data_IF_140986191468
#
_entry.id   IF_140986191468
#
_cell.length_a   1.000
_cell.length_b   1.000
_cell.length_c   1.000
_cell.angle_alpha   90.00
_cell.angle_beta   90.00
_cell.angle_gamma   90.00
#
_symmetry.space_group_name_H-M   'P 1'
#
loop_
_entity.id
_entity.type
_entity.pdbx_description
1 polymer ?
#
# COMPACT_ATOMS: atom_id res chain seq x y z
N UNK A 1 -1.10 -33.14 31.09
CA UNK A 1 -2.62 -33.16 30.88
C UNK A 1 -3.65 -32.01 31.37
N UNK A 2 -4.30 -31.65 30.33
CA UNK A 2 -5.98 -30.60 30.78
C UNK A 2 -6.91 -30.68 29.86
N UNK A 3 -8.29 -30.09 30.84
CA UNK A 3 -9.40 -30.02 30.32
C UNK A 3 -10.19 -29.14 30.02
N UNK A 4 -10.06 -29.39 28.44
CA UNK A 4 -10.82 -28.50 27.47
C UNK A 4 -12.02 -28.20 27.63
N UNK A 5 -12.11 -25.96 28.25
CA UNK A 5 -13.35 -25.44 28.49
C UNK A 5 -14.42 -25.33 28.05
N UNK A 6 -14.61 -26.36 26.71
CA UNK A 6 -15.42 -26.34 25.65
C UNK A 6 -16.29 -27.93 25.48
N UNK A 7 -15.61 -28.77 25.40
CA UNK A 7 -16.06 -30.10 25.31
C UNK A 7 -15.57 -30.68 26.09
N UNK A 8 -15.28 -30.12 27.37
CA UNK A 8 -14.97 -30.97 28.26
C UNK A 8 -14.45 -32.46 28.85
N UNK A 9 -13.35 -32.72 27.56
CA UNK A 9 -12.64 -33.83 27.39
C UNK A 9 -11.15 -33.30 27.85
N UNK A 10 -10.50 -34.34 28.87
CA UNK A 10 -8.97 -34.45 29.51
C UNK A 10 -8.28 -34.63 27.86
N UNK A 11 -7.43 -33.71 27.40
CA UNK A 11 -6.17 -34.38 26.43
C UNK A 11 -4.67 -33.62 26.98
N UNK A 12 -4.21 -33.53 25.60
CA UNK A 12 -2.94 -33.48 25.95
C UNK A 12 -2.40 -31.43 26.08
N UNK A 13 -1.34 -31.77 26.89
CA UNK A 13 -1.36 -30.33 26.81
C UNK A 13 -0.92 -29.77 25.08
N UNK A 14 0.10 -30.51 24.46
CA UNK A 14 -0.16 -30.25 23.12
C UNK A 14 -1.05 -29.84 22.40
N UNK A 15 -2.53 -30.31 22.74
CA UNK A 15 -3.80 -30.22 21.90
C UNK A 15 -4.43 -28.53 22.46
N UNK A 16 -3.65 -27.81 22.88
CA UNK A 16 -3.35 -26.28 23.22
C UNK A 16 -2.79 -25.32 22.94
N UNK A 17 -3.16 -24.27 22.33
CA UNK A 17 -2.72 -22.78 22.09
C UNK A 17 -2.02 -22.70 23.48
N UNK A 18 -0.32 -21.72 23.17
CA UNK A 18 0.16 -21.16 23.98
C UNK A 18 -0.47 -19.64 24.01
N UNK A 19 -1.29 -19.24 25.12
CA UNK A 19 -2.19 -17.84 25.48
C UNK A 19 -0.65 -16.86 25.66
N UNK A 20 0.40 -17.05 26.15
CA UNK A 20 1.49 -15.90 26.58
C UNK A 20 2.73 -17.14 26.40
N UNK A 21 3.72 -16.87 25.57
CA UNK A 21 4.73 -17.45 25.65
C UNK A 21 5.33 -17.14 26.76
N UNK A 22 5.62 -16.28 27.59
CA UNK A 22 6.42 -16.04 28.82
C UNK A 22 5.96 -17.06 29.98
N UNK A 23 4.74 -17.17 30.41
CA UNK A 23 4.19 -17.65 31.15
C UNK A 23 4.28 -19.25 30.49
N UNK A 24 4.37 -19.79 29.97
CA UNK A 24 4.11 -20.76 29.21
C UNK A 24 2.32 -21.21 29.58
N UNK A 25 1.68 -20.34 29.37
CA UNK A 25 0.03 -20.50 29.59
C UNK A 25 -0.87 -20.80 28.73
N UNK A 26 -1.28 -22.34 28.38
CA UNK A 26 -2.22 -22.74 27.64
C UNK A 26 -3.77 -21.92 27.48
N UNK A 27 -4.00 -21.90 26.31
CA UNK A 27 -5.96 -21.46 26.18
C UNK A 27 -6.45 -22.66 27.06
N UNK A 28 -7.60 -21.95 27.12
CA UNK A 28 -8.54 -23.03 28.13
C UNK A 28 -9.34 -23.76 27.17
N UNK A 29 -9.45 -23.42 26.09
CA UNK A 29 -9.44 -24.86 25.09
C UNK A 29 -8.73 -25.17 23.70
N UNK A 30 -9.25 -26.38 23.87
CA UNK A 30 -8.49 -27.54 22.90
C UNK A 30 -8.54 -26.56 21.57
N UNK A 31 -7.33 -26.75 20.71
CA UNK A 31 -7.03 -26.41 19.34
C UNK A 31 -8.10 -26.61 18.43
N UNK A 32 -9.17 -27.79 18.63
CA UNK A 32 -10.21 -27.70 17.74
C UNK A 32 -10.93 -26.86 17.65
N UNK A 33 -11.51 -27.11 19.23
CA UNK A 33 -12.77 -25.78 19.72
C UNK A 33 -12.43 -24.19 19.12
N UNK A 34 -11.28 -24.28 19.61
CA UNK A 34 -10.70 -23.22 19.34
C UNK A 34 -10.71 -22.59 17.84
N UNK A 35 -10.69 -23.34 17.24
CA UNK A 35 -10.72 -23.55 15.36
C UNK A 35 -12.24 -22.91 15.14
N UNK A 36 -12.73 -23.96 15.29
CA UNK A 36 -14.49 -23.88 15.15
C UNK A 36 -15.07 -22.43 15.79
N UNK A 37 -14.33 -22.16 16.68
CA UNK A 37 -15.04 -21.08 17.55
C UNK A 37 -14.26 -20.07 16.77
N UNK A 38 -13.63 -20.07 16.24
CA UNK A 38 -12.56 -18.56 15.52
C UNK A 38 -13.26 -18.45 13.61
N UNK A 39 -13.62 -19.37 13.38
CA UNK A 39 -14.26 -19.73 12.05
C UNK A 39 -15.76 -19.24 12.40
N UNK A 40 -16.53 -19.06 12.74
CA UNK A 40 -18.03 -18.58 13.03
C UNK A 40 -18.10 -17.37 13.60
N UNK A 41 -16.83 -17.13 14.78
CA UNK A 41 -16.82 -15.80 15.49
C UNK A 41 -16.31 -14.57 14.13
N UNK A 42 -15.30 -14.87 13.25
CA UNK A 42 -14.95 -14.10 12.47
C UNK A 42 -16.01 -13.33 11.19
N UNK A 43 -16.43 -14.49 11.03
CA UNK A 43 -17.02 -14.32 9.53
C UNK A 43 -18.90 -13.38 10.50
N UNK A 44 -19.26 -13.58 11.60
CA UNK A 44 -20.21 -12.97 12.12
C UNK A 44 -19.52 -11.50 12.73
N UNK A 45 -18.58 -11.71 13.39
CA UNK A 45 -17.66 -9.76 13.99
C UNK A 45 -17.47 -9.45 12.15
N UNK A 46 -17.01 -9.49 11.47
CA UNK A 46 -16.77 -8.94 10.56
C UNK A 46 -18.12 -8.22 9.19
N UNK A 47 -18.94 -9.53 9.83
CA UNK A 47 -20.38 -8.78 8.97
C UNK A 47 -20.98 -7.56 9.61
N UNK A 48 -21.11 -8.09 11.41
CA UNK A 48 -21.46 -6.64 11.96
C UNK A 48 -20.83 -5.25 12.03
N UNK A 49 -19.59 -5.52 11.95
CA UNK A 49 -18.42 -3.94 11.93
C UNK A 49 -18.05 -3.94 10.69
N UNK A 50 -18.84 -4.15 9.31
CA UNK A 50 -17.80 -3.69 8.08
C UNK A 50 -17.80 -2.75 7.28
N UNK A 51 -19.05 -2.07 7.85
CA UNK A 51 -19.24 -0.69 7.90
C UNK A 51 -18.47 0.25 8.41
N UNK A 52 -18.39 0.13 9.42
CA UNK A 52 -16.87 0.79 10.23
C UNK A 52 -15.74 0.49 9.68
N UNK A 53 -15.21 -0.88 9.51
CA UNK A 53 -14.09 -0.86 8.60
C UNK A 53 -14.25 -0.35 7.43
N UNK A 54 -14.95 -0.64 6.22
CA UNK A 54 -14.93 0.28 5.41
C UNK A 54 -14.66 1.47 5.18
N UNK A 55 -15.40 2.24 6.50
CA UNK A 55 -15.36 3.92 6.60
C UNK A 55 -13.86 3.79 7.35
N UNK A 56 -13.59 3.73 7.75
CA UNK A 56 -12.04 3.56 8.56
C UNK A 56 -10.92 3.63 7.39
N UNK A 57 -11.48 2.46 6.42
CA UNK A 57 -10.30 2.40 5.25
C UNK A 57 -10.75 3.49 4.47
N UNK A 58 -11.95 4.39 4.06
CA UNK A 58 -12.04 5.45 3.41
C UNK A 58 -11.85 6.76 4.08
N UNK A 59 -11.57 7.18 5.20
CA UNK A 59 -11.16 8.45 6.03
C UNK A 59 -9.61 7.78 5.99
N UNK A 60 -9.09 7.06 5.87
CA UNK A 60 -7.54 6.63 5.66
C UNK A 60 -7.25 7.24 4.67
N UNK A 61 -7.90 6.08 3.63
CA UNK A 61 -7.64 7.07 2.14
C UNK A 61 -7.62 8.65 1.72
N UNK A 62 -8.48 8.74 2.09
CA UNK A 62 -8.53 10.65 1.98
C UNK A 62 -7.50 11.01 2.44
N UNK A 63 -7.28 10.78 3.78
CA UNK A 63 -5.99 11.55 4.34
C UNK A 63 -4.65 11.23 3.91
N UNK A 64 -4.30 10.02 3.54
CA UNK A 64 -3.79 9.77 2.61
C UNK A 64 -3.09 10.48 1.69
N UNK A 65 -4.16 10.39 0.62
CA UNK A 65 -4.40 11.31 -0.77
C UNK A 65 -4.55 12.69 -0.62
N UNK A 66 -5.00 13.31 0.62
CA UNK A 66 -4.49 14.52 0.90
C UNK A 66 -3.15 14.93 1.12
N UNK A 67 -2.14 14.13 2.60
CA UNK A 67 -1.03 14.28 2.79
C UNK A 67 -0.31 14.20 1.26
N UNK A 68 -0.24 12.97 0.21
CA UNK A 68 0.19 12.33 -0.63
C UNK A 68 0.15 13.79 -1.91
N UNK A 69 -0.52 14.50 -1.80
CA UNK A 69 -1.04 15.43 -2.67
C UNK A 69 -0.41 16.92 -2.27
N UNK A 70 -0.44 16.99 -0.98
CA UNK A 70 0.58 18.31 0.15
C UNK A 70 1.69 18.13 -0.60
N UNK A 71 2.49 16.86 0.23
CA UNK A 71 4.00 16.47 -0.44
C UNK A 71 4.22 16.77 -1.83
N UNK A 72 3.13 16.37 -2.76
CA UNK A 72 3.73 16.21 -4.19
C UNK A 72 3.72 17.85 -4.72
N UNK A 73 2.65 18.48 -4.41
CA UNK A 73 2.46 19.79 -4.36
C UNK A 73 4.74 20.59 -3.87
N UNK A 74 4.89 20.51 -2.90
CA UNK A 74 5.98 21.07 -2.17
C UNK A 74 7.15 20.84 -2.95
N UNK A 75 6.91 19.05 -3.42
CA UNK A 75 8.33 18.62 -4.04
C UNK A 75 7.96 19.57 -5.49
N UNK A 76 6.83 19.77 -6.05
CA UNK A 76 7.30 20.19 -7.77
C UNK A 76 7.26 21.73 -7.67
N UNK A 77 7.33 22.55 -6.35
CA UNK A 77 7.52 23.90 -5.92
C UNK A 77 8.36 24.57 -6.69
N UNK A 78 8.38 25.52 -7.45
CA UNK A 78 9.56 26.17 -8.16
C UNK A 78 10.17 25.08 -8.87
N UNK A 79 9.65 23.78 -9.42
CA UNK A 79 10.50 23.07 -10.46
C UNK A 79 9.99 23.93 -11.95
N UNK A 80 10.45 23.11 -12.96
CA UNK A 80 10.29 23.62 -14.10
C UNK A 80 10.57 22.23 -15.28
N UNK A 81 9.60 22.58 -16.14
CA UNK A 81 9.84 21.24 -17.36
C UNK A 81 11.67 21.22 -18.01
N UNK A 82 12.04 20.18 -17.44
CA UNK A 82 13.69 20.29 -18.26
C UNK A 82 13.83 20.59 -19.34
N UNK A 83 13.24 20.92 -20.24
CA UNK A 83 13.42 21.15 -21.29
C UNK A 83 13.08 22.01 -22.16
N UNK A 84 12.25 22.70 -21.94
CA UNK A 84 11.05 23.83 -22.28
C UNK A 84 11.12 24.66 -21.09
N UNK A 85 11.25 24.71 -20.03
CA UNK A 85 10.94 25.56 -19.18
C UNK A 85 9.74 25.87 -18.64
N UNK A 86 9.29 25.17 -18.86
CA UNK A 86 7.45 25.18 -18.54
C UNK A 86 7.31 25.06 -17.11
N UNK A 87 6.29 26.27 -16.17
CA UNK A 87 6.44 26.29 -14.97
C UNK A 87 5.01 25.90 -13.96
N UNK A 88 4.34 26.03 -15.23
CA UNK A 88 3.01 25.10 -14.91
C UNK A 88 2.58 23.61 -14.09
N UNK A 89 2.53 23.41 -13.12
CA UNK A 89 2.75 22.48 -12.34
C UNK A 89 1.59 21.53 -13.04
N UNK A 90 0.66 21.51 -13.67
CA UNK A 90 -0.68 21.25 -14.11
C UNK A 90 -0.30 20.07 -15.18
N UNK A 91 0.81 20.77 -15.98
CA UNK A 91 1.09 20.13 -17.02
C UNK A 91 2.18 19.35 -16.96
N UNK A 92 3.09 18.98 -15.68
CA UNK A 92 4.33 18.31 -15.19
C UNK A 92 3.92 16.70 -15.24
N UNK A 93 4.50 15.83 -15.79
CA UNK A 93 4.97 13.87 -16.03
C UNK A 93 6.21 13.74 -15.23
N UNK A 94 5.97 12.62 -14.96
CA UNK A 94 7.60 12.16 -14.40
C UNK A 94 8.43 11.26 -15.61
N UNK A 95 9.01 11.44 -15.69
CA UNK A 95 10.11 11.16 -17.20
C UNK A 95 11.00 10.08 -16.19
N UNK A 96 11.12 8.63 -16.05
CA UNK A 96 12.20 7.98 -15.86
C UNK A 96 13.41 8.51 -16.82
N UNK A 97 14.10 8.57 -16.14
CA UNK A 97 15.60 8.92 -16.92
C UNK A 97 16.32 7.55 -17.42
N UNK A 98 16.01 6.68 -16.80
CA UNK A 98 16.79 5.23 -17.17
C UNK A 98 15.07 4.30 -17.00
N UNK A 99 14.47 3.92 -17.96
CA UNK A 99 13.31 3.18 -17.66
C UNK A 99 13.57 2.00 -17.16
N UNK A 100 14.56 1.04 -16.96
CA UNK A 100 15.33 -0.16 -16.68
C UNK A 100 14.96 0.19 -15.23
N UNK A 101 15.22 1.36 -14.51
CA UNK A 101 15.46 1.25 -12.98
C UNK A 101 14.25 1.96 -12.34
N UNK A 102 13.13 2.06 -13.03
CA UNK A 102 11.80 2.48 -12.66
C UNK A 102 11.41 1.30 -11.52
N UNK A 103 10.96 1.24 -10.44
CA UNK A 103 10.49 0.48 -9.53
C UNK A 103 8.70 0.13 -9.92
N UNK A 104 8.20 1.66 -10.19
CA UNK A 104 6.39 1.93 -10.39
C UNK A 104 6.38 3.19 -10.96
N UNK A 105 5.21 2.97 -11.24
CA UNK A 105 4.63 4.28 -11.72
C UNK A 105 4.38 5.19 -10.43
N UNK A 106 4.68 6.72 -10.83
CA UNK A 106 4.26 7.80 -9.39
C UNK A 106 2.78 7.92 -9.20
N UNK A 107 1.90 7.81 -10.61
CA UNK A 107 0.47 7.97 -10.67
C UNK A 107 -0.23 6.79 -9.77
N UNK A 108 0.51 5.57 -9.78
CA UNK A 108 0.29 4.25 -9.46
C UNK A 108 0.32 4.45 -7.68
N UNK A 109 1.35 5.23 -7.11
CA UNK A 109 1.97 4.81 -5.88
C UNK A 109 1.18 4.71 -4.91
N UNK A 110 0.30 5.57 -4.72
CA UNK A 110 -1.01 5.51 -3.40
C UNK A 110 -1.47 4.17 -3.86
N UNK A 111 -2.20 4.26 -4.97
CA UNK A 111 -3.35 2.93 -5.00
C UNK A 111 -2.38 1.40 -4.39
N UNK A 112 -1.15 1.60 -4.65
CA UNK A 112 -0.25 0.84 -4.14
C UNK A 112 0.28 0.26 -2.91
N UNK A 113 0.54 1.52 -2.19
CA UNK A 113 0.59 1.47 -0.61
C UNK A 113 1.52 1.55 -0.66
N UNK A 114 2.54 2.48 -1.13
CA UNK A 114 4.16 2.80 -1.22
C UNK A 114 4.01 4.10 -0.07
N UNK A 115 4.95 4.11 0.86
CA UNK A 115 5.04 5.41 1.99
C UNK A 115 5.96 6.48 0.67
N UNK A 116 5.83 7.82 1.43
CA UNK A 116 6.10 9.02 0.85
C UNK A 116 7.24 8.68 0.50
N UNK A 117 7.97 8.24 1.46
CA UNK A 117 9.53 7.90 1.12
C UNK A 117 10.21 7.30 0.21
N UNK A 118 9.00 6.25 0.00
CA UNK A 118 9.99 5.30 -1.52
C UNK A 118 9.14 6.17 -2.48
N UNK A 119 8.71 7.05 -2.82
CA UNK A 119 8.19 7.56 -3.52
C UNK A 119 9.31 8.43 -3.60
N UNK A 120 9.62 9.70 -3.03
CA UNK A 120 10.55 10.64 -2.99
C UNK A 120 12.02 9.83 -3.83
N UNK A 121 12.44 8.80 -2.91
CA UNK A 121 13.42 7.74 -4.07
C UNK A 121 13.30 7.54 -5.71
N UNK A 122 11.96 7.18 -5.74
CA UNK A 122 11.66 7.10 -6.73
C UNK A 122 11.44 8.25 -7.93
N UNK A 123 10.85 9.47 -7.28
CA UNK A 123 11.03 10.78 -7.95
C UNK A 123 12.64 10.84 -7.78
N UNK A 124 13.17 10.73 -7.71
CA UNK A 124 14.85 11.24 -8.09
C UNK A 124 15.20 10.60 -8.96
N UNK A 125 14.93 9.33 -10.09
CA UNK A 125 14.90 8.83 -10.88
C UNK A 125 14.59 9.44 -12.01
N UNK A 126 13.64 10.29 -12.07
CA UNK A 126 12.56 10.74 -12.91
C UNK A 126 12.99 12.57 -12.84
N UNK A 127 13.27 12.61 -14.56
CA UNK A 127 12.96 14.17 -14.47
C UNK A 127 12.00 14.35 -14.80
N UNK A 128 11.52 15.97 -14.44
CA UNK A 128 10.03 16.50 -14.55
C UNK A 128 10.02 17.39 -16.41
N UNK A 129 8.96 16.98 -16.97
CA UNK A 129 9.05 17.26 -17.79
C UNK A 129 7.32 17.78 -18.57
N UNK A 130 6.83 18.74 -19.18
CA UNK A 130 5.61 18.97 -19.36
C UNK A 130 4.91 17.81 -20.07
N UNK A 131 3.29 17.39 -20.35
CA UNK A 131 3.03 16.53 -20.82
C UNK A 131 3.80 16.54 -22.53
N UNK A 132 3.80 17.63 -23.39
CA UNK A 132 4.29 17.91 -24.53
C UNK A 132 5.36 17.53 -24.66
N UNK A 133 6.63 18.31 -23.70
CA UNK A 133 7.89 17.32 -23.63
C UNK A 133 7.82 16.12 -23.48
N UNK A 134 7.56 15.54 -22.65
CA UNK A 134 7.60 13.98 -22.48
C UNK A 134 6.70 13.20 -23.54
N UNK A 135 5.70 13.40 -24.20
CA UNK A 135 5.15 12.60 -25.29
C UNK A 135 5.96 12.76 -26.74
N UNK A 136 6.76 13.56 -26.63
CA UNK A 136 7.53 14.09 -28.00
C UNK A 136 8.87 12.75 -27.57
N UNK A 137 9.65 13.27 -26.57
CA UNK A 137 10.84 11.87 -25.39
C UNK A 137 10.13 10.89 -25.42
N UNK A 138 9.02 10.10 -25.27
CA UNK A 138 8.60 8.94 -25.88
C UNK A 138 8.73 8.48 -26.84
N UNK A 139 7.90 9.64 -27.61
CA UNK A 139 7.92 8.90 -29.23
C UNK A 139 9.20 8.34 -29.92
N UNK A 140 10.17 9.73 -29.20
CA UNK A 140 11.46 9.04 -29.67
C UNK A 140 12.26 7.99 -29.04
N UNK A 141 11.85 7.83 -28.05
CA UNK A 141 12.64 6.59 -27.30
C UNK A 141 11.80 5.39 -28.02
N UNK A 142 10.85 5.12 -28.42
CA UNK A 142 10.15 3.97 -29.00
C UNK A 142 10.09 4.39 -30.54
N UNK A 143 10.74 4.88 -31.19
CA UNK A 143 10.89 5.16 -32.34
C UNK A 143 9.47 5.57 -33.38
N UNK A 144 8.28 5.77 -32.88
CA UNK A 144 6.75 5.70 -33.69
C UNK A 144 7.34 6.71 -34.41
N UNK A 145 7.24 7.87 -34.48
CA UNK A 145 7.55 8.51 -35.94
C UNK A 145 9.33 8.20 -36.59
N UNK A 146 8.85 7.62 -37.22
CA UNK A 146 10.51 7.77 -38.59
C UNK A 146 10.43 9.35 -38.64
N UNK A 147 11.19 10.15 -38.68
CA UNK A 147 11.73 10.93 -39.57
C UNK A 147 11.84 10.99 -41.13
N UNK A 148 11.30 11.29 -41.53
CA UNK A 148 11.55 11.19 -42.73
C UNK A 148 12.54 11.91 -43.66
#
# INVERSE_FOLDING_TARGET
>A
MKVCSKCDTLKAESDFFIKDKKSGRLHAQCKLCYKEHRAGYYKKHYSIYREQYLERARKRRHILRSEFRNNMLDYLSGKACAICGEKDIVTFEFDHILPSEKKFSISRSVSLGYSWIEVKEELKKCRILCANCHKKETAKQFGWYKSS
#
